data_IF_626448633270
#
_entry.id   IF_626448633270
#
_cell.length_a   1.000
_cell.length_b   1.000
_cell.length_c   1.000
_cell.angle_alpha   90.00
_cell.angle_beta   90.00
_cell.angle_gamma   90.00
#
_symmetry.space_group_name_H-M   'P 1'
#
loop_
_entity.id
_entity.type
_entity.pdbx_description
1 polymer ?
#
# COMPACT_ATOMS: atom_id res chain seq x y z
N UNK A 1 5.53 -30.22 -43.63
CA UNK A 1 4.58 -29.12 -43.58
C UNK A 1 4.97 -28.69 -42.05
N UNK A 2 4.58 -30.06 -41.17
CA UNK A 2 4.11 -29.17 -39.92
C UNK A 2 5.29 -28.87 -39.03
N UNK A 3 6.80 -29.29 -39.17
CA UNK A 3 8.17 -29.19 -38.65
C UNK A 3 8.24 -27.89 -38.82
N UNK A 4 8.18 -27.34 -39.71
CA UNK A 4 8.89 -26.07 -40.55
C UNK A 4 7.79 -25.03 -39.57
N UNK A 5 6.52 -25.29 -39.36
CA UNK A 5 5.64 -24.62 -38.48
C UNK A 5 5.80 -24.38 -37.16
N UNK A 6 6.60 -25.42 -36.31
CA UNK A 6 6.73 -26.10 -35.18
C UNK A 6 8.70 -25.01 -34.96
N UNK A 7 9.15 -25.20 -36.00
CA UNK A 7 10.29 -24.33 -35.76
C UNK A 7 10.42 -22.37 -36.14
N UNK A 8 9.32 -22.20 -36.83
CA UNK A 8 8.89 -20.93 -37.09
C UNK A 8 8.42 -20.34 -35.65
N UNK A 9 7.82 -21.06 -34.69
CA UNK A 9 6.87 -20.55 -33.51
C UNK A 9 7.87 -20.73 -32.86
N UNK A 10 9.00 -21.51 -32.23
CA UNK A 10 10.03 -21.88 -31.27
C UNK A 10 11.06 -20.39 -31.61
N UNK A 11 11.04 -20.52 -32.49
CA UNK A 11 12.20 -18.56 -33.35
C UNK A 11 11.34 -17.60 -32.50
N UNK A 12 9.89 -17.63 -33.04
CA UNK A 12 9.05 -16.20 -32.21
C UNK A 12 9.20 -16.42 -30.75
N UNK A 13 9.31 -17.27 -30.09
CA UNK A 13 9.13 -17.45 -28.84
C UNK A 13 10.48 -16.87 -28.04
N UNK A 14 11.51 -17.70 -28.56
CA UNK A 14 12.67 -17.25 -28.47
C UNK A 14 12.96 -15.58 -28.23
N UNK A 15 12.73 -15.34 -29.92
CA UNK A 15 12.85 -13.64 -29.90
C UNK A 15 11.97 -12.52 -29.35
N UNK A 16 11.10 -13.32 -28.78
CA UNK A 16 10.02 -12.26 -28.10
C UNK A 16 10.83 -12.34 -26.59
N UNK A 17 11.39 -13.34 -25.81
CA UNK A 17 11.74 -13.89 -24.36
C UNK A 17 12.96 -13.07 -24.29
N UNK A 18 14.19 -12.88 -25.77
CA UNK A 18 15.12 -11.82 -25.59
C UNK A 18 14.54 -10.50 -25.78
N UNK A 19 13.64 -10.08 -26.33
CA UNK A 19 13.51 -8.57 -26.61
C UNK A 19 12.88 -8.09 -25.27
N UNK A 20 12.25 -8.74 -24.69
CA UNK A 20 11.81 -8.45 -23.19
C UNK A 20 12.80 -8.51 -22.11
N UNK A 21 14.17 -8.92 -22.22
CA UNK A 21 15.00 -8.48 -21.55
C UNK A 21 16.22 -7.33 -22.03
N UNK A 22 16.00 -7.08 -23.00
CA UNK A 22 16.61 -6.19 -24.07
C UNK A 22 16.05 -4.85 -23.99
N UNK A 23 14.63 -4.65 -24.09
CA UNK A 23 14.25 -3.36 -23.90
C UNK A 23 14.50 -2.15 -22.87
N UNK A 24 15.09 -1.21 -23.01
CA UNK A 24 15.45 -0.51 -22.43
C UNK A 24 13.52 0.09 -21.63
N UNK A 25 14.37 0.20 -20.54
CA UNK A 25 13.10 0.58 -19.48
C UNK A 25 12.58 1.70 -19.66
N UNK A 26 11.04 2.36 -19.94
CA UNK A 26 10.47 3.41 -20.38
C UNK A 26 11.08 4.23 -19.25
N UNK A 27 11.56 5.66 -19.98
CA UNK A 27 12.62 6.34 -18.69
C UNK A 27 11.22 6.98 -18.23
N UNK A 28 11.97 7.51 -16.65
CA UNK A 28 10.81 8.01 -16.02
C UNK A 28 10.32 9.37 -16.25
N UNK A 29 9.40 9.60 -16.57
CA UNK A 29 8.64 10.86 -17.21
C UNK A 29 9.94 11.84 -16.23
N UNK A 30 9.53 12.72 -16.89
CA UNK A 30 10.52 14.30 -16.01
C UNK A 30 9.96 14.22 -14.75
N UNK A 31 10.89 15.43 -13.67
CA UNK A 31 9.86 15.86 -12.86
C UNK A 31 9.70 16.73 -13.00
N UNK A 32 7.71 16.86 -12.57
CA UNK A 32 6.86 18.06 -13.05
C UNK A 32 7.90 19.10 -12.16
N UNK A 33 8.56 20.02 -12.84
CA UNK A 33 8.97 21.53 -12.33
C UNK A 33 7.29 21.98 -11.65
N UNK A 34 7.64 22.00 -9.90
CA UNK A 34 6.82 22.54 -9.53
C UNK A 34 7.44 24.17 -9.68
N UNK A 35 6.24 24.97 -10.33
CA UNK A 35 6.38 26.76 -10.20
C UNK A 35 7.23 27.14 -8.62
N UNK A 36 8.74 27.10 -9.04
CA UNK A 36 9.63 27.96 -8.63
C UNK A 36 8.50 29.03 -8.10
N UNK A 37 8.04 29.71 -7.30
CA UNK A 37 7.16 31.12 -7.05
C UNK A 37 8.57 32.02 -6.86
N UNK A 38 8.72 32.42 -8.17
CA UNK A 38 10.21 33.60 -8.41
C UNK A 38 9.60 34.51 -6.85
N UNK A 39 10.30 34.46 -5.54
CA UNK A 39 10.81 35.31 -4.89
C UNK A 39 11.80 36.37 -5.36
N UNK A 40 11.81 37.81 -6.08
CA UNK A 40 12.18 38.66 -6.49
C UNK A 40 12.94 39.55 -4.91
N UNK A 41 14.24 39.68 -4.81
CA UNK A 41 14.81 39.85 -3.85
C UNK A 41 14.33 41.25 -3.95
N UNK A 42 13.77 41.49 -2.93
CA UNK A 42 12.80 43.39 -2.72
C UNK A 42 14.34 43.93 -1.83
N UNK A 43 14.95 44.77 -1.93
CA UNK A 43 15.67 45.44 -1.19
C UNK A 43 15.10 46.21 -0.20
N UNK A 44 16.23 46.13 0.85
CA UNK A 44 15.39 47.29 1.98
C UNK A 44 15.58 48.59 1.89
N UNK A 45 14.12 48.99 2.28
CA UNK A 45 13.93 50.14 2.52
C UNK A 45 13.65 50.58 3.96
N UNK A 46 14.35 51.22 4.53
CA UNK A 46 14.11 51.93 5.84
C UNK A 46 12.89 52.56 6.27
N UNK A 47 12.17 52.59 7.27
CA UNK A 47 11.21 53.24 7.79
C UNK A 47 9.74 53.45 7.67
N UNK A 48 8.64 53.04 8.32
CA UNK A 48 7.95 53.65 9.44
C UNK A 48 7.12 52.60 10.54
N UNK A 49 7.18 53.37 11.78
CA UNK A 49 6.83 52.71 13.43
C UNK A 49 4.85 53.77 12.61
N UNK A 50 4.07 52.63 13.09
CA UNK A 50 2.91 53.24 13.74
C UNK A 50 2.52 51.99 14.85
N UNK A 51 2.45 52.95 15.75
CA UNK A 51 1.79 52.20 17.24
C UNK A 51 1.10 51.11 17.53
N UNK A 52 1.01 50.87 18.83
CA UNK A 52 0.59 49.08 18.98
C UNK A 52 -0.74 48.95 19.28
N UNK A 53 -1.25 47.99 18.65
CA UNK A 53 -2.85 47.64 18.80
C UNK A 53 -2.96 46.87 20.35
N UNK A 54 -3.29 46.93 20.95
CA UNK A 54 -4.10 46.63 22.28
C UNK A 54 -4.16 45.61 22.68
N UNK A 55 -2.91 44.49 23.34
CA UNK A 55 -3.50 43.13 23.19
C UNK A 55 -4.50 42.94 24.69
N UNK A 56 -5.40 42.14 23.60
CA UNK A 56 -6.70 41.80 24.63
C UNK A 56 -6.40 40.54 25.33
N UNK A 57 -6.19 40.47 26.26
CA UNK A 57 -5.52 39.45 27.55
C UNK A 57 -6.98 38.11 27.22
N UNK A 58 -6.47 37.62 26.59
CA UNK A 58 -7.04 36.24 26.62
C UNK A 58 -7.09 35.59 27.65
N UNK A 59 -7.94 35.21 28.50
CA UNK A 59 -7.91 34.62 29.92
C UNK A 59 -6.83 32.98 29.64
N UNK A 60 -5.86 32.96 30.98
CA UNK A 60 -4.94 31.81 30.56
C UNK A 60 -6.26 30.56 30.15
N UNK A 61 -6.36 29.65 29.18
CA UNK A 61 -6.93 28.36 29.37
C UNK A 61 -5.77 27.47 30.33
N UNK A 62 -6.49 26.81 31.00
CA UNK A 62 -5.24 25.94 32.10
C UNK A 62 -4.48 24.82 30.63
N UNK A 63 -3.38 24.84 31.12
CA UNK A 63 -2.70 24.28 30.29
C UNK A 63 -2.84 22.91 30.68
N UNK A 64 -2.99 22.52 29.83
CA UNK A 64 -3.16 20.89 29.94
C UNK A 64 -1.85 20.00 30.02
N UNK A 65 -1.32 19.86 31.55
CA UNK A 65 -0.54 19.24 31.49
C UNK A 65 -0.09 18.29 31.20
N UNK A 66 0.97 18.37 29.87
CA UNK A 66 1.07 16.80 28.88
C UNK A 66 2.42 16.40 30.70
N UNK A 67 1.78 15.17 30.95
CA UNK A 67 2.28 14.22 31.41
C UNK A 67 3.70 13.87 30.74
N UNK A 68 4.61 14.66 30.92
CA UNK A 68 5.68 13.82 30.17
C UNK A 68 6.17 12.06 30.39
N UNK A 69 5.71 11.73 29.79
CA UNK A 69 6.11 9.95 30.34
C UNK A 69 7.04 9.93 29.99
N UNK A 70 7.69 9.63 31.38
CA UNK A 70 9.38 9.27 31.39
C UNK A 70 9.63 8.38 30.59
N UNK A 71 10.52 8.18 29.82
CA UNK A 71 11.09 7.21 28.70
C UNK A 71 11.01 5.33 29.86
N UNK A 72 10.49 4.52 29.21
CA UNK A 72 10.42 3.73 30.34
C UNK A 72 11.06 2.57 29.56
N UNK A 73 12.86 2.60 30.22
CA UNK A 73 13.73 1.48 29.21
C UNK A 73 13.68 0.05 29.40
N UNK A 74 13.98 -0.83 28.19
CA UNK A 74 14.44 -1.72 28.57
C UNK A 74 15.79 -2.41 29.17
N UNK A 75 16.02 -3.56 29.77
CA UNK A 75 16.75 -4.15 30.57
C UNK A 75 18.27 -4.00 29.11
N UNK A 76 19.71 -4.21 29.65
CA UNK A 76 20.67 -3.45 28.89
C UNK A 76 20.50 -5.13 27.63
N UNK A 77 21.05 -4.65 26.62
CA UNK A 77 20.84 -5.46 25.59
C UNK A 77 19.91 -5.50 24.46
N UNK A 78 18.97 -5.52 25.55
CA UNK A 78 17.41 -5.41 25.13
C UNK A 78 16.81 -4.50 23.66
N UNK A 79 16.65 -4.65 22.36
CA UNK A 79 16.10 -3.41 21.97
C UNK A 79 14.53 -3.75 21.29
N UNK A 80 14.01 -3.25 20.51
CA UNK A 80 13.16 -3.49 19.80
C UNK A 80 12.79 -2.32 18.28
N UNK A 81 12.50 -3.17 17.49
CA UNK A 81 12.06 -2.94 15.69
C UNK A 81 11.34 -1.41 15.93
N UNK A 82 12.11 -0.98 15.30
CA UNK A 82 11.10 0.64 14.62
C UNK A 82 10.09 0.74 13.74
N UNK A 83 10.73 -0.48 12.53
CA UNK A 83 10.26 -0.59 11.13
C UNK A 83 10.22 -1.85 11.39
N UNK A 84 9.34 -2.30 10.34
CA UNK A 84 9.71 -3.92 9.21
C UNK A 84 10.57 -4.16 9.38
N UNK A 85 11.81 -5.28 9.19
CA UNK A 85 12.32 -6.34 8.85
C UNK A 85 12.54 -7.05 8.02
N UNK A 86 13.11 -7.66 6.68
CA UNK A 86 12.97 -9.07 6.00
C UNK A 86 13.69 -9.82 6.41
N UNK A 87 14.30 -10.59 6.76
CA UNK A 87 15.23 -11.79 6.22
C UNK A 87 15.02 -12.72 5.17
N UNK A 88 15.89 -13.01 4.34
CA UNK A 88 15.52 -13.55 3.16
C UNK A 88 16.84 -14.94 3.83
N UNK A 89 15.68 -15.91 3.62
CA UNK A 89 16.56 -17.46 4.01
C UNK A 89 16.03 -18.49 3.08
N UNK A 90 17.08 -19.77 3.40
CA UNK A 90 16.41 -20.40 2.03
C UNK A 90 15.22 -20.92 1.82
N UNK A 91 14.87 -21.41 2.41
CA UNK A 91 13.20 -21.60 2.94
C UNK A 91 12.09 -20.28 2.50
N UNK A 92 12.77 -19.08 1.98
CA UNK A 92 11.92 -17.96 1.76
C UNK A 92 11.87 -17.14 2.72
N UNK A 93 10.98 -15.99 3.22
CA UNK A 93 11.18 -14.49 3.57
C UNK A 93 10.63 -14.68 5.05
N UNK A 94 11.43 -14.45 6.01
CA UNK A 94 10.56 -13.97 7.41
C UNK A 94 10.63 -12.31 7.57
N UNK A 95 9.49 -12.02 7.87
CA UNK A 95 8.96 -10.69 8.64
C UNK A 95 9.25 -10.46 9.98
N UNK A 96 9.88 -9.29 10.32
CA UNK A 96 9.51 -9.44 11.65
C UNK A 96 8.82 -7.49 11.57
N UNK A 97 7.81 -7.88 12.65
CA UNK A 97 7.14 -6.60 12.74
C UNK A 97 7.61 -5.44 13.51
N UNK A 98 7.24 -4.09 13.23
CA UNK A 98 7.57 -3.07 14.35
C UNK A 98 7.16 -3.29 15.99
N UNK A 99 7.90 -3.16 16.50
CA UNK A 99 7.71 -3.32 18.12
C UNK A 99 8.26 -5.11 18.36
N UNK A 100 8.97 -5.83 17.79
CA UNK A 100 9.57 -6.96 17.71
C UNK A 100 10.72 -6.88 18.71
N UNK A 101 11.09 -7.81 19.80
CA UNK A 101 11.90 -7.58 20.69
C UNK A 101 13.20 -8.53 20.42
N UNK A 102 14.05 -7.82 19.74
CA UNK A 102 15.41 -8.09 19.69
C UNK A 102 16.55 -8.07 21.23
N UNK A 103 17.45 -8.80 20.76
CA UNK A 103 18.60 -8.91 21.65
C UNK A 103 19.75 -8.47 20.68
N UNK A 104 20.70 -7.57 21.29
CA UNK A 104 21.96 -6.78 20.75
C UNK A 104 22.93 -8.11 20.90
N UNK A 105 23.59 -8.21 19.82
CA UNK A 105 24.92 -9.21 19.89
C UNK A 105 25.85 -7.99 19.20
N UNK A 106 25.96 -7.39 18.15
CA UNK A 106 26.94 -6.40 18.40
C UNK A 106 26.02 -5.21 17.72
N UNK A 107 26.78 -3.95 18.66
CA UNK A 107 26.55 -2.74 18.49
C UNK A 107 27.74 -2.29 17.04
N UNK A 108 27.08 -1.53 15.98
CA UNK A 108 27.95 -0.85 15.08
C UNK A 108 26.96 0.39 14.80
N UNK A 109 28.42 1.36 14.27
CA UNK A 109 27.91 2.41 13.41
C UNK A 109 27.84 2.16 11.98
N UNK A 110 26.87 2.46 11.01
CA UNK A 110 25.87 2.52 11.35
C UNK A 110 24.59 1.33 11.34
N UNK A 111 25.36 -0.48 11.39
CA UNK A 111 24.38 -1.59 11.55
C UNK A 111 24.81 -2.33 12.46
N UNK A 112 24.40 -2.75 13.48
CA UNK A 112 24.32 -3.54 14.33
C UNK A 112 22.88 -4.52 13.92
N UNK A 113 24.30 -5.77 14.70
CA UNK A 113 23.91 -7.46 14.50
C UNK A 113 22.95 -7.52 16.10
N UNK A 114 21.33 -8.03 15.69
CA UNK A 114 20.62 -8.25 16.63
C UNK A 114 20.03 -9.92 16.14
N UNK A 115 19.51 -10.34 17.19
CA UNK A 115 18.95 -11.59 17.06
C UNK A 115 17.74 -11.89 17.80
N UNK A 116 16.95 -12.56 16.89
CA UNK A 116 15.13 -12.56 18.06
C UNK A 116 15.18 -14.32 18.30
N UNK A 117 16.50 -14.71 18.60
CA UNK A 117 16.74 -16.00 19.30
C UNK A 117 16.60 -17.26 18.47
N UNK A 118 15.89 -16.70 17.28
CA UNK A 118 16.39 -18.03 16.13
C UNK A 118 17.52 -17.33 14.97
N UNK A 119 17.12 -16.66 14.82
CA UNK A 119 17.92 -15.83 13.64
C UNK A 119 18.53 -14.59 14.02
N UNK A 120 19.63 -14.37 13.66
CA UNK A 120 20.90 -13.48 13.38
C UNK A 120 20.98 -12.71 12.42
N UNK A 121 20.91 -11.14 11.88
CA UNK A 121 20.20 -10.24 11.14
C UNK A 121 21.34 -8.74 11.50
N UNK A 122 21.30 -8.42 10.25
CA UNK A 122 21.76 -6.82 10.66
C UNK A 122 21.10 -5.94 10.49
N UNK A 123 20.68 -4.66 11.51
CA UNK A 123 19.69 -3.88 11.64
C UNK A 123 20.12 -2.26 11.59
N UNK A 124 19.87 -1.14 10.55
CA UNK A 124 20.28 -0.06 10.80
C UNK A 124 19.82 0.18 12.53
N UNK A 125 20.89 1.02 13.45
CA UNK A 125 20.64 1.32 14.66
C UNK A 125 19.98 2.32 14.87
N UNK A 126 19.81 3.33 13.96
CA UNK A 126 18.30 4.42 13.98
C UNK A 126 16.96 3.55 13.87
N UNK A 127 17.20 1.98 13.31
CA UNK A 127 15.75 1.48 13.41
C UNK A 127 15.54 0.85 14.98
N UNK A 128 16.50 1.04 15.44
CA UNK A 128 16.67 0.00 17.33
C UNK A 128 15.86 0.95 17.84
N UNK A 129 15.52 0.96 19.22
CA UNK A 129 14.92 1.71 20.42
C UNK A 129 14.75 1.33 21.60
N UNK A 130 15.55 1.16 22.47
CA UNK A 130 15.64 0.71 23.99
C UNK A 130 14.09 1.41 24.83
N UNK A 131 13.58 2.16 24.20
CA UNK A 131 12.58 2.47 25.23
C UNK A 131 11.35 2.09 24.77
N UNK A 132 10.68 1.15 25.96
CA UNK A 132 9.41 0.73 25.56
C UNK A 132 7.96 1.41 25.45
N UNK A 133 7.74 2.53 25.65
CA UNK A 133 7.04 3.56 25.52
C UNK A 133 6.96 3.52 23.44
N UNK A 134 8.31 3.88 22.99
CA UNK A 134 8.54 4.10 21.60
C UNK A 134 7.89 2.36 20.61
N UNK A 135 8.38 1.38 21.53
CA UNK A 135 8.19 0.55 21.23
C UNK A 135 6.81 -0.09 21.10
N UNK A 136 6.46 0.06 22.37
CA UNK A 136 4.41 -0.31 22.24
C UNK A 136 4.16 0.65 20.76
N UNK A 137 4.27 2.23 21.22
CA UNK A 137 3.25 2.61 20.26
C UNK A 137 3.55 2.63 18.82
N UNK A 138 4.98 2.41 18.65
CA UNK A 138 5.13 1.81 17.14
C UNK A 138 4.37 0.69 16.85
N UNK A 139 4.35 -0.53 17.71
CA UNK A 139 3.59 -1.73 17.77
C UNK A 139 2.09 -1.54 17.38
N UNK A 140 1.59 -0.67 18.35
CA UNK A 140 0.12 -0.37 18.13
C UNK A 140 -0.39 0.36 16.64
N UNK A 141 0.27 1.09 15.78
CA UNK A 141 0.32 1.90 15.07
C UNK A 141 0.24 0.84 14.02
N UNK A 142 1.65 -0.09 14.08
CA UNK A 142 1.66 -1.30 12.62
C UNK A 142 0.00 -1.68 12.87
N UNK A 143 0.04 -2.64 14.18
CA UNK A 143 -1.40 -3.07 14.15
C UNK A 143 -2.70 -2.63 13.64
N UNK A 144 -2.96 -1.71 13.81
CA UNK A 144 -4.13 -0.73 13.51
C UNK A 144 -3.61 -0.31 12.10
N UNK A 145 -2.70 -0.10 11.46
CA UNK A 145 -2.81 0.25 10.34
C UNK A 145 -3.15 -1.08 9.85
N UNK A 146 -2.69 -2.11 9.47
CA UNK A 146 -2.87 -3.57 9.15
C UNK A 146 -4.54 -4.18 9.23
N UNK A 147 -5.29 -3.65 10.41
CA UNK A 147 -6.07 -4.14 10.61
C UNK A 147 -7.20 -2.99 9.49
N UNK A 148 -6.70 -1.35 9.57
CA UNK A 148 -7.62 -0.90 8.62
C UNK A 148 -7.58 -1.20 6.55
N UNK A 149 -6.51 -1.67 6.62
CA UNK A 149 -5.68 -2.39 5.33
C UNK A 149 -6.70 -3.79 4.96
N UNK A 150 -7.01 -4.89 6.17
CA UNK A 150 -7.63 -5.51 6.26
C UNK A 150 -9.16 -5.38 5.72
N UNK A 151 -9.91 -4.41 6.58
CA UNK A 151 -10.86 -4.15 6.53
C UNK A 151 -11.10 -3.42 5.04
N UNK A 152 -10.19 -2.70 4.51
CA UNK A 152 -10.70 -2.46 3.03
C UNK A 152 -10.19 -2.83 2.08
N UNK A 153 -9.79 -4.31 2.10
CA UNK A 153 -9.46 -5.40 1.44
C UNK A 153 -11.22 -6.46 1.05
N UNK A 154 -11.91 -6.51 2.63
CA UNK A 154 -13.32 -7.22 2.82
C UNK A 154 -13.91 -6.52 2.07
N UNK A 155 -13.46 -5.10 2.21
CA UNK A 155 -14.85 -4.36 1.90
C UNK A 155 -15.44 -4.13 -0.05
N UNK A 156 -13.76 -4.08 -0.48
CA UNK A 156 -13.23 -4.47 -2.27
C UNK A 156 -13.89 -5.44 -2.64
N UNK A 157 -13.56 -7.24 -1.70
CA UNK A 157 -14.04 -8.05 -2.21
C UNK A 157 -15.37 -8.15 -2.42
N UNK A 158 -15.85 -7.69 -1.05
CA UNK A 158 -18.17 -7.90 -1.24
C UNK A 158 -18.26 -6.88 -2.33
N UNK A 159 -17.94 -6.05 -3.02
CA UNK A 159 -18.13 -4.94 -3.78
C UNK A 159 -18.02 -5.61 -5.08
N UNK A 160 -16.72 -6.79 -5.09
CA UNK A 160 -16.50 -7.32 -6.78
C UNK A 160 -17.77 -8.29 -6.59
N UNK A 161 -18.25 -9.18 -5.63
CA UNK A 161 -18.74 -9.97 -5.60
C UNK A 161 -20.26 -9.46 -5.48
N UNK A 162 -20.69 -8.78 -5.21
CA UNK A 162 -21.86 -8.55 -5.46
C UNK A 162 -22.42 -8.04 -6.88
N UNK A 163 -21.29 -6.87 -7.36
CA UNK A 163 -21.37 -6.55 -9.11
C UNK A 163 -21.46 -7.90 -9.73
N UNK A 164 -20.37 -9.67 -9.37
CA UNK A 164 -20.86 -10.53 -10.52
C UNK A 164 -22.25 -11.36 -10.32
N UNK A 165 -22.47 -11.03 -8.93
CA UNK A 165 -23.51 -11.70 -8.92
C UNK A 165 -24.91 -11.23 -9.88
N UNK A 166 -24.69 -9.58 -9.35
CA UNK A 166 -26.22 -8.82 -10.23
C UNK A 166 -25.63 -9.17 -11.81
N UNK A 167 -24.84 -9.19 -12.11
CA UNK A 167 -24.39 -9.24 -13.92
C UNK A 167 -24.94 -10.56 -13.99
N UNK A 168 -24.49 -11.85 -13.39
CA UNK A 168 -25.22 -13.19 -13.78
C UNK A 168 -26.58 -13.28 -13.56
N UNK A 169 -27.22 -12.47 -12.46
CA UNK A 169 -28.19 -12.69 -12.26
C UNK A 169 -28.83 -11.84 -13.72
N UNK A 170 -28.21 -10.83 -13.62
CA UNK A 170 -29.26 -9.98 -14.97
C UNK A 170 -29.49 -10.74 -16.50
N UNK A 171 -28.19 -11.18 -16.84
CA UNK A 171 -28.02 -12.38 -17.76
C UNK A 171 -29.16 -13.34 -18.27
N UNK A 172 -29.11 -14.45 -16.69
CA UNK A 172 -30.27 -15.25 -16.29
C UNK A 172 -31.62 -14.85 -16.70
N UNK A 173 -32.09 -13.29 -16.46
CA UNK A 173 -33.07 -12.65 -16.42
C UNK A 173 -33.29 -12.71 -17.99
N UNK A 174 -32.52 -11.88 -18.60
CA UNK A 174 -32.50 -11.69 -20.28
C UNK A 174 -32.78 -13.01 -21.14
N UNK A 175 -31.94 -14.13 -20.82
CA UNK A 175 -32.37 -15.34 -21.09
C UNK A 175 -33.70 -15.80 -20.57
N UNK A 176 -34.36 -15.87 -19.71
CA UNK A 176 -35.87 -16.24 -19.26
C UNK A 176 -36.54 -15.61 -20.37
N UNK A 177 -36.82 -14.67 -20.49
CA UNK A 177 -37.82 -12.95 -21.46
C UNK A 177 -37.46 -13.84 -22.76
N UNK A 178 -35.97 -13.92 -23.44
CA UNK A 178 -35.79 -14.38 -24.81
C UNK A 178 -36.63 -15.50 -25.38
N UNK A 179 -36.60 -16.64 -23.70
CA UNK A 179 -37.09 -17.98 -24.18
C UNK A 179 -38.81 -17.66 -23.60
N UNK A 180 -39.15 -16.85 -23.29
CA UNK A 180 -40.74 -16.45 -23.55
C UNK A 180 -41.27 -15.92 -24.08
N UNK A 181 -40.53 -15.02 -24.95
CA UNK A 181 -40.84 -14.33 -26.69
C UNK A 181 -40.85 -15.38 -27.55
N UNK A 182 -40.20 -16.36 -28.13
CA UNK A 182 -39.75 -17.17 -28.37
C UNK A 182 -41.25 -18.55 -28.31
N UNK A 183 -41.31 -18.95 -27.40
CA UNK A 183 -43.23 -19.74 -27.52
C UNK A 183 -44.61 -18.84 -27.98
N UNK A 184 -44.54 -18.20 -28.95
CA UNK A 184 -45.75 -17.50 -29.51
C UNK A 184 -46.12 -18.53 -30.96
N UNK A 185 -46.74 -19.71 -31.02
CA UNK A 185 -47.29 -20.37 -32.33
C UNK A 185 -47.69 -19.28 -33.19
N UNK A 186 -47.02 -19.05 -34.27
CA UNK A 186 -47.86 -18.80 -35.88
C UNK A 186 -47.78 -20.56 -36.42
N UNK A 187 -49.01 -20.85 -35.57
CA UNK A 187 -49.93 -21.72 -36.29
C UNK A 187 -51.47 -21.50 -36.67
N UNK A 188 -51.53 -20.84 -37.98
CA UNK A 188 -53.35 -20.37 -37.88
C UNK A 188 -53.55 -20.47 -39.54
N UNK A 189 -53.00 -22.06 -40.20
CA UNK A 189 -53.37 -22.16 -41.68
C UNK A 189 -54.93 -21.55 -41.36
N UNK A 190 -55.38 -21.21 -43.04
CA UNK A 190 -56.48 -20.71 -43.61
C UNK A 190 -56.68 -21.94 -44.61
N UNK A 191 -57.50 -23.20 -44.41
CA UNK A 191 -58.18 -23.98 -45.40
C UNK A 191 -58.99 -23.56 -46.27
N UNK A 192 -58.72 -23.74 -47.20
CA UNK A 192 -59.69 -23.30 -48.60
C UNK A 192 -60.54 -24.42 -48.65
N UNK A 193 -61.93 -24.06 -48.85
CA UNK A 193 -63.27 -25.29 -48.76
C UNK A 193 -63.37 -25.46 -50.03
N UNK A 194 -63.76 -26.65 -50.24
CA UNK A 194 -63.90 -27.03 -52.22
C UNK A 194 -65.27 -26.62 -52.34
N UNK A 195 -66.05 -26.61 -53.60
CA UNK A 195 -66.73 -26.48 -54.32
C UNK A 195 -67.35 -27.59 -55.13
#
# INVERSE_FOLDING_TARGET
>A
MKNVLLAILAIAILGYLGWHWFAPAPKPPPPVARPQAQRTPAKPATAARPTPAKVQVAKPTPARSVATRQPRLAPEGTYFLLRRVSLNIDSGVVGFAPGTKVTMIQQGDPLSTVSDGQYQFGVVSSQLTNDLNIAEDVAKSDYANQAQIAAGIGQSVRWYEQQQRDAIAAEEKEKAEKKKGQKTPAHKSPSPAPR
#
